data_IF_242821586076
#
_entry.id   IF_242821586076
#
_cell.length_a   1.000
_cell.length_b   1.000
_cell.length_c   1.000
_cell.angle_alpha   90.00
_cell.angle_beta   90.00
_cell.angle_gamma   90.00
#
_symmetry.space_group_name_H-M   'P 1'
#
loop_
_entity.id
_entity.type
_entity.pdbx_description
1 polymer ?
#
# COMPACT_ATOMS: atom_id res chain seq x y z
N UNK A 1 65.52 -23.70 -89.52
CA UNK A 1 64.42 -24.79 -88.53
C UNK A 1 64.04 -23.19 -87.65
N UNK A 2 62.85 -22.59 -87.95
CA UNK A 2 61.96 -21.47 -87.56
C UNK A 2 61.57 -22.27 -86.25
N UNK A 3 61.79 -21.07 -85.47
CA UNK A 3 60.80 -21.76 -83.74
C UNK A 3 59.71 -21.56 -84.20
N UNK A 4 59.16 -22.32 -84.61
CA UNK A 4 57.30 -23.00 -84.18
C UNK A 4 56.71 -21.94 -83.18
N UNK A 5 56.52 -20.70 -83.10
CA UNK A 5 55.47 -19.85 -82.14
C UNK A 5 54.45 -20.25 -81.89
N UNK A 6 53.92 -21.04 -81.21
CA UNK A 6 52.79 -21.56 -81.07
C UNK A 6 52.15 -20.60 -80.54
N UNK A 7 50.79 -20.13 -80.16
CA UNK A 7 49.98 -19.20 -79.60
C UNK A 7 49.60 -19.81 -78.18
N UNK A 8 49.75 -18.47 -77.28
CA UNK A 8 48.91 -18.83 -76.18
C UNK A 8 47.72 -19.24 -75.92
N UNK A 9 47.63 -20.83 -74.86
CA UNK A 9 46.15 -21.10 -75.11
C UNK A 9 45.18 -20.35 -74.31
N UNK A 10 44.20 -20.58 -74.23
CA UNK A 10 42.77 -19.57 -73.53
C UNK A 10 43.38 -19.59 -71.58
N UNK A 11 42.95 -18.28 -71.29
CA UNK A 11 43.92 -18.21 -70.17
C UNK A 11 44.98 -17.63 -70.19
N UNK A 12 45.91 -17.44 -70.94
CA UNK A 12 47.19 -17.74 -71.01
C UNK A 12 47.40 -16.39 -71.70
N UNK A 13 48.65 -15.40 -71.71
CA UNK A 13 49.24 -13.91 -72.74
C UNK A 13 50.32 -14.01 -72.75
N UNK A 14 50.72 -13.39 -73.46
CA UNK A 14 52.31 -13.21 -73.93
C UNK A 14 52.67 -11.57 -73.06
N UNK A 15 51.69 -11.21 -72.40
CA UNK A 15 51.56 -9.20 -71.86
C UNK A 15 51.94 -8.65 -72.77
N UNK A 16 51.11 -8.66 -73.78
CA UNK A 16 50.95 -8.16 -75.32
C UNK A 16 52.21 -7.75 -75.79
N UNK A 17 53.38 -8.93 -75.60
CA UNK A 17 54.42 -8.84 -75.96
C UNK A 17 54.60 -10.01 -77.14
N UNK A 18 54.99 -9.85 -78.58
CA UNK A 18 54.67 -10.77 -79.54
C UNK A 18 56.02 -10.99 -79.62
N UNK A 19 56.50 -12.75 -79.48
CA UNK A 19 57.42 -13.51 -79.74
C UNK A 19 58.44 -14.21 -78.42
N UNK A 20 57.72 -13.88 -77.32
CA UNK A 20 58.16 -15.04 -75.99
C UNK A 20 58.17 -16.07 -76.36
N UNK A 21 59.14 -16.90 -75.63
CA UNK A 21 58.94 -18.37 -75.96
C UNK A 21 57.73 -18.70 -74.68
N UNK A 22 57.63 -18.11 -73.79
CA UNK A 22 56.94 -18.61 -72.21
C UNK A 22 55.37 -17.90 -72.16
N UNK A 23 54.08 -18.70 -72.08
CA UNK A 23 52.89 -17.97 -71.73
C UNK A 23 52.42 -17.71 -69.80
N UNK A 24 52.38 -16.18 -69.60
CA UNK A 24 51.64 -16.16 -68.36
C UNK A 24 50.47 -16.27 -68.32
N UNK A 25 49.77 -16.90 -67.08
CA UNK A 25 48.40 -17.47 -66.65
C UNK A 25 48.05 -15.92 -66.65
N UNK A 26 46.87 -15.75 -66.89
CA UNK A 26 46.11 -14.56 -66.26
C UNK A 26 46.26 -14.67 -65.14
N UNK A 27 46.02 -13.33 -64.41
CA UNK A 27 45.85 -13.23 -63.30
C UNK A 27 44.43 -13.05 -62.28
N UNK A 28 43.94 -13.48 -61.45
CA UNK A 28 42.59 -13.22 -60.82
C UNK A 28 41.87 -12.20 -61.32
N UNK A 29 40.72 -12.22 -61.82
CA UNK A 29 39.53 -11.20 -61.80
C UNK A 29 40.01 -10.95 -63.60
N UNK A 30 40.96 -11.68 -64.07
CA UNK A 30 41.31 -11.05 -65.83
C UNK A 30 41.33 -12.73 -66.66
N UNK A 31 40.50 -12.47 -67.65
CA UNK A 31 40.05 -14.19 -68.23
C UNK A 31 40.69 -14.10 -69.78
N UNK A 32 40.83 -15.03 -70.65
CA UNK A 32 41.26 -15.06 -72.03
C UNK A 32 40.43 -16.30 -72.68
N UNK A 33 39.21 -16.19 -73.23
CA UNK A 33 38.08 -16.92 -73.44
C UNK A 33 38.77 -17.93 -75.03
N UNK A 34 39.53 -17.59 -75.65
CA UNK A 34 40.19 -18.01 -77.02
C UNK A 34 42.29 -17.64 -76.70
N UNK A 35 42.12 -18.94 -77.54
CA UNK A 35 44.21 -18.95 -77.97
C UNK A 35 44.36 -17.78 -78.54
N UNK A 36 45.28 -17.42 -78.53
CA UNK A 36 45.95 -16.33 -79.28
C UNK A 36 47.51 -15.40 -78.33
N UNK A 37 47.61 -14.33 -78.71
CA UNK A 37 48.66 -13.77 -78.32
C UNK A 37 48.04 -12.10 -77.65
N UNK A 38 47.24 -12.52 -77.43
CA UNK A 38 46.02 -11.42 -76.94
C UNK A 38 46.45 -11.12 -75.18
N UNK A 39 46.38 -9.58 -75.21
CA UNK A 39 45.63 -9.57 -73.62
C UNK A 39 45.09 -10.30 -72.74
N UNK A 40 45.31 -10.01 -71.74
CA UNK A 40 44.08 -10.94 -70.66
C UNK A 40 43.17 -9.41 -71.00
N UNK A 41 41.64 -9.89 -70.27
CA UNK A 41 40.49 -8.95 -70.50
C UNK A 41 40.43 -9.10 -69.15
N UNK A 42 39.59 -8.01 -68.38
CA UNK A 42 39.02 -7.64 -67.34
C UNK A 42 37.75 -8.69 -67.04
N UNK A 43 37.43 -9.02 -66.21
CA UNK A 43 35.96 -9.24 -65.73
C UNK A 43 35.08 -7.94 -65.43
N UNK A 44 33.72 -8.45 -65.89
CA UNK A 44 32.87 -7.22 -65.35
C UNK A 44 32.67 -7.27 -63.99
N UNK A 45 32.63 -6.11 -63.42
CA UNK A 45 32.65 -5.45 -61.69
C UNK A 45 31.89 -6.75 -61.35
N UNK A 46 31.09 -7.02 -61.58
CA UNK A 46 30.56 -8.13 -60.88
C UNK A 46 30.66 -9.51 -60.64
N UNK A 47 32.04 -10.23 -61.53
CA UNK A 47 32.50 -11.22 -61.65
C UNK A 47 33.62 -10.85 -61.73
N UNK A 48 33.96 -12.57 -61.26
CA UNK A 48 36.01 -12.90 -61.04
C UNK A 48 35.98 -14.71 -61.49
N UNK A 49 37.29 -14.75 -61.80
CA UNK A 49 37.86 -16.21 -62.46
C UNK A 49 37.88 -17.20 -60.60
N UNK A 50 37.54 -18.23 -61.31
CA UNK A 50 38.33 -19.16 -59.98
C UNK A 50 39.13 -19.30 -59.80
N UNK A 51 40.23 -19.00 -60.54
CA UNK A 51 41.68 -19.53 -60.18
C UNK A 51 42.58 -18.72 -61.49
N UNK A 52 44.00 -18.50 -61.54
CA UNK A 52 45.02 -17.87 -62.36
C UNK A 52 44.70 -18.76 -63.54
N UNK A 53 44.76 -17.76 -64.79
CA UNK A 53 44.39 -18.91 -66.05
C UNK A 53 43.02 -19.15 -66.18
N UNK A 54 42.65 -18.58 -65.53
CA UNK A 54 40.71 -18.96 -66.03
C UNK A 54 40.65 -18.75 -67.70
N UNK A 55 39.59 -18.76 -68.73
CA UNK A 55 38.97 -18.69 -69.80
C UNK A 55 38.08 -18.38 -69.71
N UNK A 56 37.75 -18.24 -68.64
CA UNK A 56 35.87 -16.95 -68.08
C UNK A 56 35.93 -16.81 -66.88
N UNK A 57 34.76 -15.86 -66.62
CA UNK A 57 34.16 -15.26 -65.65
C UNK A 57 33.46 -15.49 -64.89
N UNK A 58 32.80 -16.57 -64.14
CA UNK A 58 32.06 -17.28 -63.87
C UNK A 58 31.47 -16.90 -62.68
N UNK A 59 32.49 -16.56 -61.92
CA UNK A 59 31.97 -16.49 -60.40
C UNK A 59 31.71 -15.38 -59.87
N UNK A 60 30.25 -14.81 -59.25
CA UNK A 60 29.91 -14.06 -59.09
C UNK A 60 30.56 -13.07 -57.86
N UNK A 61 30.90 -12.10 -57.65
CA UNK A 61 31.79 -11.15 -56.11
C UNK A 61 30.70 -11.52 -55.27
N UNK A 62 30.63 -11.78 -54.07
CA UNK A 62 29.59 -11.62 -53.13
C UNK A 62 29.70 -9.86 -52.73
N UNK A 63 28.69 -9.50 -52.37
CA UNK A 63 28.70 -8.04 -51.80
C UNK A 63 29.35 -7.95 -50.27
N UNK A 64 29.82 -7.03 -50.60
CA UNK A 64 30.74 -6.96 -49.06
C UNK A 64 29.33 -6.71 -48.12
N UNK A 65 29.55 -7.31 -46.80
CA UNK A 65 28.91 -6.49 -45.66
C UNK A 65 28.51 -5.13 -45.47
N UNK A 66 27.37 -4.76 -45.06
CA UNK A 66 26.76 -3.65 -45.13
C UNK A 66 26.50 -3.51 -46.41
N UNK A 67 26.32 -4.14 -47.54
CA UNK A 67 25.94 -4.24 -48.82
C UNK A 67 25.35 -5.14 -49.33
N UNK A 68 23.56 -4.98 -50.14
CA UNK A 68 23.36 -6.16 -50.77
C UNK A 68 23.07 -6.12 -52.40
N UNK A 69 23.14 -7.02 -53.17
CA UNK A 69 22.47 -7.41 -54.59
C UNK A 69 21.46 -7.14 -54.70
N UNK A 70 20.65 -6.37 -55.72
CA UNK A 70 19.78 -5.93 -56.19
C UNK A 70 19.98 -7.31 -57.53
N UNK A 71 18.87 -7.79 -57.75
CA UNK A 71 18.42 -8.95 -58.95
C UNK A 71 18.47 -8.14 -60.21
N UNK A 72 19.36 -8.24 -61.36
CA UNK A 72 19.20 -7.37 -62.60
C UNK A 72 20.29 -6.61 -62.16
N UNK A 73 21.04 -5.75 -61.14
CA UNK A 73 21.73 -5.19 -61.26
C UNK A 73 23.41 -5.67 -60.77
N UNK A 74 24.67 -5.49 -61.34
CA UNK A 74 25.91 -5.92 -61.50
C UNK A 74 26.68 -5.20 -60.29
N UNK A 75 26.53 -4.41 -60.06
CA UNK A 75 26.69 -3.74 -58.54
C UNK A 75 26.41 -3.74 -57.35
N UNK A 76 27.00 -4.14 -56.41
CA UNK A 76 26.29 -4.12 -54.54
C UNK A 76 26.22 -2.66 -54.16
N UNK A 77 24.83 -2.64 -54.04
CA UNK A 77 24.49 -1.61 -53.32
C UNK A 77 24.42 -1.39 -51.86
N UNK A 78 24.73 -0.80 -51.09
CA UNK A 78 24.75 -0.74 -49.63
C UNK A 78 23.74 -0.79 -48.93
N UNK A 79 23.19 -1.21 -47.56
CA UNK A 79 22.19 -1.15 -47.09
C UNK A 79 21.76 0.41 -46.93
N UNK A 80 20.56 0.45 -47.10
CA UNK A 80 19.77 1.93 -46.60
C UNK A 80 19.94 2.12 -45.20
N UNK A 81 20.09 3.42 -44.91
CA UNK A 81 20.08 3.63 -43.48
C UNK A 81 18.43 2.78 -42.74
N UNK A 82 18.59 2.81 -41.24
CA UNK A 82 17.45 1.55 -40.62
C UNK A 82 18.03 -0.11 -41.37
N UNK A 83 18.59 -0.13 -41.74
CA UNK A 83 18.78 -1.44 -42.30
C UNK A 83 20.57 -1.62 -42.24
N UNK A 84 20.82 -3.11 -42.17
CA UNK A 84 22.63 -3.73 -41.98
C UNK A 84 22.61 -5.01 -42.62
N UNK A 85 23.35 -5.24 -43.20
CA UNK A 85 24.20 -7.00 -43.96
C UNK A 85 25.24 -7.28 -42.65
N UNK A 86 25.42 -8.21 -42.41
CA UNK A 86 26.21 -8.56 -41.39
C UNK A 86 27.37 -9.10 -41.83
N UNK A 87 26.74 -10.05 -43.14
CA UNK A 87 27.47 -11.25 -43.85
C UNK A 87 28.15 -10.52 -45.14
N UNK A 88 29.18 -10.80 -45.97
CA UNK A 88 29.32 -10.82 -47.26
C UNK A 88 27.98 -11.35 -48.20
N UNK A 89 27.90 -10.93 -49.14
CA UNK A 89 26.77 -12.13 -50.02
C UNK A 89 25.66 -12.05 -49.53
N UNK A 90 24.89 -10.74 -48.92
CA UNK A 90 23.85 -10.77 -48.79
C UNK A 90 22.88 -10.60 -50.17
N UNK A 91 21.50 -11.07 -50.21
CA UNK A 91 20.94 -10.60 -51.24
C UNK A 91 19.95 -9.85 -50.84
N UNK A 92 20.02 -9.46 -49.36
CA UNK A 92 19.00 -8.30 -49.09
C UNK A 92 19.44 -7.54 -47.56
N UNK A 93 18.95 -6.43 -47.31
CA UNK A 93 19.32 -5.96 -46.09
C UNK A 93 18.57 -6.26 -44.75
N UNK A 94 18.61 -6.22 -43.69
CA UNK A 94 18.23 -6.88 -42.86
C UNK A 94 17.97 -5.32 -41.98
N UNK A 95 16.45 -5.05 -41.34
CA UNK A 95 15.75 -4.55 -40.75
C UNK A 95 16.56 -4.29 -39.55
N UNK A 96 17.23 -2.86 -38.90
CA UNK A 96 17.48 -3.03 -37.02
C UNK A 96 16.14 -3.02 -36.42
N UNK A 97 16.45 -4.38 -35.66
CA UNK A 97 14.96 -4.46 -34.47
C UNK A 97 15.02 -3.35 -33.70
N UNK A 98 13.67 -3.10 -33.19
CA UNK A 98 13.03 -1.91 -32.36
C UNK A 98 14.16 -1.58 -30.87
N UNK A 99 14.61 -0.60 -30.65
CA UNK A 99 15.77 -0.14 -30.03
C UNK A 99 16.94 -0.02 -30.57
N UNK A 100 17.08 -0.71 -31.66
CA UNK A 100 18.14 -0.34 -32.80
C UNK A 100 17.93 0.54 -33.83
N UNK A 101 19.07 1.10 -34.09
CA UNK A 101 19.24 1.87 -35.45
C UNK A 101 20.42 1.90 -36.57
N UNK A 102 20.15 2.38 -37.69
CA UNK A 102 21.50 2.57 -38.27
C UNK A 102 21.23 4.04 -39.00
N UNK A 103 22.32 5.13 -38.06
CA UNK A 103 22.10 5.95 -39.15
C UNK A 103 22.41 6.31 -40.00
N UNK A 104 23.38 5.32 -41.13
CA UNK A 104 24.33 5.94 -42.19
C UNK A 104 24.04 4.29 -42.87
N UNK A 105 24.34 4.59 -44.57
CA UNK A 105 23.65 3.51 -45.29
C UNK A 105 25.37 2.73 -44.81
N UNK A 106 25.13 1.20 -45.69
CA UNK A 106 26.78 0.81 -45.29
C UNK A 106 26.84 0.01 -44.22
N UNK A 107 26.13 0.20 -42.91
CA UNK A 107 26.58 -0.29 -42.13
C UNK A 107 26.19 -1.96 -42.07
N UNK A 108 27.29 -2.38 -40.97
CA UNK A 108 27.55 -4.08 -40.97
C UNK A 108 26.39 -4.56 -39.58
N UNK A 109 26.11 -3.53 -38.81
CA UNK A 109 25.77 -3.80 -37.25
C UNK A 109 25.07 -2.44 -36.73
N UNK A 110 23.59 -2.96 -36.66
CA UNK A 110 22.76 -1.99 -36.23
C UNK A 110 23.57 -1.61 -34.45
N UNK A 111 22.89 0.07 -34.21
CA UNK A 111 23.78 0.87 -32.88
C UNK A 111 22.60 0.33 -32.32
N UNK A 112 22.87 0.33 -30.87
CA UNK A 112 21.68 0.16 -30.05
C UNK A 112 21.48 2.18 -29.18
N UNK A 113 20.32 2.13 -28.68
CA UNK A 113 19.97 3.12 -28.20
C UNK A 113 20.16 3.33 -26.89
N UNK A 114 20.34 4.60 -26.32
CA UNK A 114 21.03 4.56 -24.79
C UNK A 114 19.68 4.46 -23.89
N UNK A 115 20.12 4.08 -22.87
CA UNK A 115 19.00 3.56 -21.81
C UNK A 115 18.12 5.10 -21.73
N UNK A 116 16.78 4.59 -22.02
CA UNK A 116 15.74 5.26 -21.28
C UNK A 116 15.39 6.00 -22.69
N UNK A 117 15.98 5.30 -23.76
CA UNK A 117 15.86 5.64 -25.09
C UNK A 117 14.73 4.46 -26.15
N UNK A 118 14.42 4.50 -27.23
CA UNK A 118 13.92 3.31 -28.01
C UNK A 118 13.52 4.00 -29.35
N UNK A 119 13.44 3.18 -30.44
CA UNK A 119 12.74 3.26 -31.75
C UNK A 119 11.46 3.35 -31.88
N UNK A 120 11.10 3.87 -32.57
CA UNK A 120 9.02 4.43 -33.19
C UNK A 120 9.00 2.93 -33.69
N UNK A 121 9.81 1.98 -34.41
CA UNK A 121 9.52 0.87 -34.43
C UNK A 121 11.22 0.37 -35.68
N UNK A 122 10.71 -0.99 -36.14
CA UNK A 122 11.92 -1.89 -36.79
C UNK A 122 12.36 -0.86 -38.23
N UNK A 123 13.39 -0.99 -38.83
CA UNK A 123 14.29 0.07 -39.31
C UNK A 123 14.40 1.25 -39.33
N UNK A 124 14.74 2.10 -38.21
CA UNK A 124 14.78 3.10 -37.63
C UNK A 124 16.43 3.54 -38.28
N UNK A 125 16.50 4.71 -38.20
CA UNK A 125 17.79 5.40 -38.89
C UNK A 125 18.12 6.55 -37.51
N UNK A 126 17.87 6.55 -36.73
CA UNK A 126 17.77 7.29 -35.42
C UNK A 126 16.67 6.58 -33.85
N UNK A 127 17.33 6.88 -32.68
CA UNK A 127 16.48 6.57 -31.59
C UNK A 127 15.59 7.84 -31.60
N UNK A 128 14.51 7.05 -30.66
CA UNK A 128 13.04 8.51 -29.93
C UNK A 128 14.31 9.63 -29.51
N UNK A 129 14.04 10.67 -30.10
CA UNK A 129 14.13 12.40 -29.34
C UNK A 129 13.24 12.32 -28.35
N UNK A 130 11.93 11.64 -28.16
CA UNK A 130 11.56 11.30 -26.63
C UNK A 130 11.95 9.81 -26.16
N UNK A 131 12.24 9.96 -24.98
CA UNK A 131 12.66 9.20 -23.77
C UNK A 131 11.49 8.27 -23.59
N UNK A 132 11.34 7.47 -23.36
CA UNK A 132 10.34 6.52 -22.60
C UNK A 132 9.59 6.91 -22.10
N UNK A 133 8.02 6.85 -22.18
CA UNK A 133 6.50 7.58 -21.68
C UNK A 133 6.51 7.77 -20.45
N UNK A 134 5.76 8.85 -19.37
CA UNK A 134 5.80 8.32 -18.21
C UNK A 134 4.98 7.16 -17.64
N UNK A 135 5.45 6.44 -16.35
CA UNK A 135 4.89 4.92 -16.31
C UNK A 135 6.04 4.21 -17.14
N UNK A 136 6.57 4.05 -17.66
CA UNK A 136 7.40 3.51 -18.85
C UNK A 136 8.95 3.85 -18.21
N UNK A 137 9.18 2.67 -18.70
CA UNK A 137 11.23 2.76 -18.24
C UNK A 137 12.15 1.36 -19.25
N UNK A 138 13.74 2.34 -19.43
CA UNK A 138 14.23 0.93 -20.26
C UNK A 138 15.74 1.14 -19.17
N UNK A 139 15.95 0.30 -18.72
CA UNK A 139 16.88 -0.23 -17.91
C UNK A 139 18.89 -0.03 -19.20
N UNK A 140 17.99 -0.88 -20.31
CA UNK A 140 19.67 -1.52 -20.79
C UNK A 140 19.51 -0.54 -22.03
N UNK A 141 20.74 -1.06 -22.66
CA UNK A 141 21.79 -0.09 -24.17
C UNK A 141 20.49 -1.16 -24.98
N UNK A 142 19.39 -0.47 -26.01
CA UNK A 142 19.35 -1.31 -26.91
C UNK A 142 17.75 -2.00 -26.87
N UNK A 143 17.10 -2.45 -24.99
CA UNK A 143 16.56 -3.08 -24.74
C UNK A 143 15.25 -2.08 -25.38
N UNK A 144 14.16 -2.97 -25.21
CA UNK A 144 12.74 -2.97 -26.37
C UNK A 144 11.23 -3.71 -25.67
N UNK A 145 10.69 -3.34 -25.76
CA UNK A 145 9.97 -1.35 -25.63
C UNK A 145 10.36 -1.53 -24.16
N UNK A 146 9.77 0.23 -24.04
CA UNK A 146 9.83 0.40 -22.59
C UNK A 146 8.83 -0.31 -22.07
N UNK A 147 9.33 -0.77 -20.50
CA UNK A 147 8.93 -2.22 -19.77
C UNK A 147 8.06 -1.24 -18.90
N UNK A 148 6.40 -1.02 -18.26
CA UNK A 148 6.00 -0.45 -17.51
C UNK A 148 6.52 -0.50 -16.24
N UNK A 149 5.98 0.36 -15.54
CA UNK A 149 7.12 0.59 -13.98
C UNK A 149 6.37 -0.68 -12.96
N UNK A 150 6.21 -1.69 -12.39
CA UNK A 150 5.66 -2.55 -12.07
C UNK A 150 4.92 -1.74 -10.55
N UNK A 151 4.07 -2.77 -9.80
CA UNK A 151 2.91 -2.29 -8.92
C UNK A 151 4.13 -2.04 -7.27
N UNK A 152 3.66 -0.57 -6.79
CA UNK A 152 5.09 -0.56 -5.97
C UNK A 152 5.66 1.15 -6.50
N UNK A 153 6.36 1.14 -7.18
CA UNK A 153 6.82 1.81 -8.27
C UNK A 153 6.35 2.82 -9.33
N UNK A 154 6.76 4.01 -10.03
CA UNK A 154 6.27 4.91 -10.29
C UNK A 154 7.00 5.30 -11.63
N UNK A 155 7.40 6.36 -12.70
CA UNK A 155 8.67 7.04 -13.08
C UNK A 155 7.20 8.27 -14.15
N UNK A 156 8.05 9.52 -13.74
CA UNK A 156 7.68 10.46 -14.18
C UNK A 156 8.15 11.01 -15.36
N UNK A 157 8.87 10.71 -15.87
CA UNK A 157 9.53 10.79 -17.27
C UNK A 157 10.88 11.81 -17.12
N UNK A 158 11.22 12.00 -16.29
CA UNK A 158 12.48 12.82 -15.57
C UNK A 158 13.53 12.03 -16.20
N UNK A 159 13.81 10.49 -16.14
CA UNK A 159 14.82 9.75 -15.90
C UNK A 159 14.52 8.45 -16.13
N UNK A 160 13.38 8.24 -17.32
CA UNK A 160 12.84 7.16 -17.43
C UNK A 160 13.97 5.21 -17.53
N UNK A 161 15.08 5.33 -16.97
CA UNK A 161 15.94 3.92 -17.39
C UNK A 161 15.40 3.23 -15.89
N UNK A 162 15.08 4.02 -14.58
CA UNK A 162 14.70 3.03 -14.30
C UNK A 162 13.10 3.03 -13.07
N UNK A 163 12.14 2.59 -12.78
CA UNK A 163 11.19 3.28 -11.51
C UNK A 163 11.79 3.29 -10.39
N UNK A 164 11.01 4.50 -9.96
CA UNK A 164 11.32 5.04 -8.38
C UNK A 164 10.59 4.72 -7.63
N UNK A 165 10.58 3.81 -6.44
CA UNK A 165 9.44 3.21 -5.27
C UNK A 165 8.67 4.43 -4.64
N UNK A 166 7.36 4.18 -4.55
CA UNK A 166 6.71 4.98 -3.74
C UNK A 166 7.23 5.53 -2.34
N UNK A 167 7.04 6.68 -1.80
CA UNK A 167 7.67 7.08 -0.92
C UNK A 167 6.48 6.31 0.42
N UNK A 168 7.04 7.03 1.67
CA UNK A 168 6.37 6.59 2.79
C UNK A 168 4.88 7.13 2.60
N UNK A 169 3.84 6.26 3.10
CA UNK A 169 2.38 6.44 3.10
C UNK A 169 1.36 6.82 1.35
N UNK A 170 2.43 6.28 0.77
CA UNK A 170 2.02 5.98 -0.78
C UNK A 170 2.04 4.65 -1.02
N UNK A 171 1.65 4.23 -2.22
CA UNK A 171 1.15 3.05 -2.72
C UNK A 171 1.11 3.13 -4.47
N UNK A 172 1.14 2.32 -4.93
CA UNK A 172 0.83 2.42 -6.96
C UNK A 172 0.16 0.69 -6.52
N UNK A 173 -1.05 0.84 -6.86
CA UNK A 173 -0.95 -0.88 -6.86
C UNK A 173 -1.02 -0.93 -8.73
N UNK A 174 -1.31 -0.20 -9.31
CA UNK A 174 -1.75 -0.72 -10.82
C UNK A 174 0.00 -0.28 -11.30
N UNK A 175 0.66 -1.24 -12.40
CA UNK A 175 1.96 -0.78 -13.18
C UNK A 175 2.02 -0.01 -14.02
N UNK A 176 2.90 0.79 -14.38
CA UNK A 176 2.94 1.47 -16.04
C UNK A 176 2.16 3.00 -15.14
N UNK A 177 2.26 3.19 -14.19
CA UNK A 177 1.84 4.49 -13.58
C UNK A 177 3.11 5.75 -13.35
N UNK A 178 2.67 7.00 -13.72
CA UNK A 178 3.57 8.32 -13.74
C UNK A 178 3.66 8.90 -12.16
N UNK A 179 2.81 7.96 -11.22
CA UNK A 179 3.10 8.99 -9.86
C UNK A 179 2.41 7.56 -9.07
N UNK A 180 2.82 8.06 -7.77
CA UNK A 180 1.99 7.30 -6.68
C UNK A 180 0.65 8.08 -5.99
N UNK A 181 0.22 7.46 -5.16
CA UNK A 181 -1.08 8.16 -4.60
C UNK A 181 -0.99 7.80 -3.49
N UNK A 182 -1.84 8.58 -2.59
CA UNK A 182 -1.96 8.30 -0.79
C UNK A 182 -2.07 6.48 -0.52
N UNK A 183 -1.37 6.11 0.49
CA UNK A 183 -1.73 4.30 0.95
C UNK A 183 -3.34 4.78 1.65
N UNK A 184 -4.11 4.20 2.35
CA UNK A 184 -5.13 3.71 2.86
C UNK A 184 -4.85 4.56 4.39
N UNK A 185 -5.32 5.02 4.64
CA UNK A 185 -4.88 5.76 6.05
C UNK A 185 -4.25 6.94 5.82
N UNK A 186 -3.87 7.36 4.66
CA UNK A 186 -3.29 8.53 4.46
C UNK A 186 -4.20 9.47 3.32
N UNK A 187 -3.86 10.77 3.31
CA UNK A 187 -4.42 11.55 2.17
C UNK A 187 -3.73 12.82 1.50
N UNK A 188 -4.08 13.36 0.75
CA UNK A 188 -3.29 14.74 0.11
C UNK A 188 -4.56 15.46 -0.30
N UNK A 189 -4.28 16.97 -0.64
CA UNK A 189 -5.29 17.63 -1.19
C UNK A 189 -5.76 17.10 -2.96
N UNK A 190 -4.83 16.78 -3.75
CA UNK A 190 -4.72 15.62 -4.90
C UNK A 190 -4.48 14.28 -4.54
N UNK A 191 -4.99 13.68 -3.91
CA UNK A 191 -4.72 11.80 -3.58
C UNK A 191 -3.69 11.25 -4.15
N UNK A 192 -2.78 12.44 -4.59
CA UNK A 192 -1.12 11.74 -4.77
C UNK A 192 0.23 12.96 -4.70
N UNK A 193 0.83 12.29 -4.86
CA UNK A 193 2.28 13.17 -4.61
C UNK A 193 3.08 13.00 -3.45
N UNK A 194 4.15 13.79 -3.20
CA UNK A 194 5.20 13.19 -2.26
C UNK A 194 5.26 13.33 -0.94
N UNK A 195 3.73 14.38 -0.52
CA UNK A 195 3.29 14.28 0.43
C UNK A 195 1.96 13.93 0.94
N UNK A 196 1.55 12.19 1.55
CA UNK A 196 0.43 11.89 2.00
C UNK A 196 0.47 12.28 3.25
N UNK A 197 -0.25 12.63 4.13
CA UNK A 197 -0.08 13.15 5.76
C UNK A 197 -1.22 11.63 6.13
N UNK A 198 -0.91 11.42 7.37
CA UNK A 198 -1.83 10.82 8.32
C UNK A 198 -2.74 10.56 8.16
N UNK A 199 -3.84 10.13 8.69
CA UNK A 199 -5.34 10.13 9.35
C UNK A 199 -4.95 10.32 10.88
N UNK A 200 -5.26 11.48 11.47
CA UNK A 200 -5.38 11.54 12.87
C UNK A 200 -6.10 10.51 13.48
N UNK A 201 -6.01 10.51 14.70
CA UNK A 201 -6.96 9.50 15.73
C UNK A 201 -8.62 10.20 15.07
N UNK A 202 -9.20 9.04 15.83
CA UNK A 202 -10.83 9.41 15.20
C UNK A 202 -11.12 9.48 13.72
N UNK A 203 -9.93 9.30 12.58
CA UNK A 203 -10.19 9.74 11.37
C UNK A 203 -9.82 8.11 10.60
N UNK A 204 -10.16 8.12 9.76
CA UNK A 204 -9.73 7.36 8.71
C UNK A 204 -9.68 7.64 6.70
N UNK A 205 -9.11 6.38 6.38
CA UNK A 205 -9.17 6.83 4.85
C UNK A 205 -9.34 5.48 4.29
N UNK A 206 -9.74 4.91 3.39
CA UNK A 206 -10.45 3.62 3.37
C UNK A 206 -9.61 3.28 1.92
N UNK A 207 -9.59 4.02 1.16
CA UNK A 207 -9.34 3.90 -0.08
C UNK A 207 -7.71 4.38 -0.54
N UNK A 208 -7.21 4.20 -1.52
CA UNK A 208 -6.13 4.76 -2.17
C UNK A 208 -6.59 5.98 -3.06
N UNK A 209 -5.65 6.92 -2.94
CA UNK A 209 -5.17 8.07 -2.88
C UNK A 209 -6.79 8.78 -2.75
N UNK A 210 -6.95 8.94 -1.22
CA UNK A 210 -7.84 9.78 -0.65
C UNK A 210 -7.30 11.15 -0.45
N UNK A 211 -8.33 12.12 -1.06
CA UNK A 211 -8.05 13.36 -0.85
C UNK A 211 -8.53 14.22 0.57
N UNK A 212 -8.94 13.26 1.73
CA UNK A 212 -9.20 13.90 3.35
C UNK A 212 -9.23 12.08 3.66
N UNK A 213 -9.76 12.57 5.19
CA UNK A 213 -10.08 12.13 6.23
C UNK A 213 -11.21 11.91 6.47
N UNK A 214 -12.36 10.78 6.61
CA UNK A 214 -13.37 10.67 6.96
C UNK A 214 -13.31 10.50 8.78
N UNK A 215 -14.15 11.57 9.45
CA UNK A 215 -14.34 11.36 10.85
C UNK A 215 -15.21 9.22 11.09
N UNK A 216 -14.58 8.68 12.04
CA UNK A 216 -15.00 7.80 12.46
C UNK A 216 -16.09 7.62 12.42
N UNK A 217 -17.15 6.96 12.10
CA UNK A 217 -18.73 6.82 12.48
C UNK A 217 -19.52 6.51 13.62
N UNK A 218 -20.27 7.36 14.41
CA UNK A 218 -21.33 6.79 15.92
C UNK A 218 -20.55 5.00 15.92
N UNK A 219 -20.32 4.40 16.98
CA UNK A 219 -19.80 3.34 17.55
C UNK A 219 -18.92 2.52 16.63
N UNK A 220 -18.00 3.29 16.10
CA UNK A 220 -16.53 2.90 15.87
C UNK A 220 -15.56 4.18 16.41
N UNK A 221 -14.12 3.83 16.65
CA UNK A 221 -13.08 4.69 16.66
C UNK A 221 -11.96 4.30 16.25
N UNK A 222 -10.98 5.35 16.44
CA UNK A 222 -9.27 5.09 15.88
C UNK A 222 -8.64 5.64 17.03
N UNK A 223 -7.73 4.43 17.59
CA UNK A 223 -6.87 5.18 18.46
C UNK A 223 -5.31 5.41 18.01
N UNK A 224 -4.72 4.71 16.84
CA UNK A 224 -3.83 5.67 16.16
C UNK A 224 -3.78 6.20 14.69
N UNK A 225 -2.89 7.00 14.82
CA UNK A 225 -3.15 7.61 13.13
C UNK A 225 -2.43 6.40 12.22
N UNK A 226 -3.08 7.09 11.09
CA UNK A 226 -2.44 6.45 9.75
C UNK A 226 -3.48 4.94 9.49
N UNK A 227 -4.56 4.55 10.34
CA UNK A 227 -5.43 3.83 10.04
C UNK A 227 -6.23 3.88 9.07
N UNK A 228 -6.55 2.60 8.36
CA UNK A 228 -7.61 2.78 6.90
C UNK A 228 -9.03 2.22 7.02
N UNK A 229 -9.50 1.70 8.61
CA UNK A 229 -10.73 1.77 8.87
C UNK A 229 -11.08 2.35 10.55
N UNK A 230 -12.28 2.60 11.16
CA UNK A 230 -12.40 2.29 12.19
C UNK A 230 -12.36 1.13 13.05
N UNK A 231 -12.32 0.59 14.22
CA UNK A 231 -12.39 -0.41 14.91
C UNK A 231 -13.85 0.13 15.71
N UNK A 232 -14.22 -0.96 15.68
CA UNK A 232 -16.23 -1.04 16.57
C UNK A 232 -15.82 -1.11 17.95
N UNK A 233 -16.65 -0.66 18.75
CA UNK A 233 -16.64 -0.29 19.97
C UNK A 233 -16.67 -1.86 20.89
N UNK A 234 -15.59 -1.72 21.69
CA UNK A 234 -16.02 -3.23 22.67
C UNK A 234 -17.53 -3.36 23.23
N UNK A 235 -18.09 -4.45 23.64
CA UNK A 235 -18.99 -4.67 24.17
C UNK A 235 -19.29 -3.78 25.49
N UNK A 236 -20.28 -3.19 25.82
CA UNK A 236 -20.55 -2.61 27.33
C UNK A 236 -19.25 -1.09 27.00
N UNK A 237 -19.02 -0.52 25.84
CA UNK A 237 -18.58 0.92 25.31
C UNK A 237 -19.12 0.96 24.23
N UNK A 238 -19.43 2.18 23.78
CA UNK A 238 -19.66 3.16 23.23
C UNK A 238 -19.34 4.22 22.56
N UNK A 239 -19.45 5.18 21.63
CA UNK A 239 -18.73 6.38 21.03
C UNK A 239 -20.06 7.72 21.68
N UNK A 240 -20.99 6.81 22.48
CA UNK A 240 -21.61 8.11 23.26
C UNK A 240 -22.60 8.49 21.97
N UNK A 241 -22.92 8.41 20.68
CA UNK A 241 -23.26 8.69 19.76
C UNK A 241 -22.11 10.10 18.78
N UNK A 242 -21.66 10.12 19.35
CA UNK A 242 -20.67 10.84 18.24
C UNK A 242 -19.58 10.65 17.74
N UNK A 243 -19.17 11.07 16.45
CA UNK A 243 -18.31 10.79 14.98
C UNK A 243 -17.02 11.32 15.71
N UNK A 244 -16.33 10.76 14.93
CA UNK A 244 -14.78 11.34 15.09
C UNK A 244 -13.97 10.96 16.27
N UNK A 245 -13.98 9.68 17.38
CA UNK A 245 -13.77 9.25 17.89
C UNK A 245 -12.57 8.71 18.28
N UNK A 246 -11.35 9.34 19.31
CA UNK A 246 -10.23 8.48 19.20
C UNK A 246 -10.06 7.45 20.59
N UNK A 247 -11.42 6.84 21.29
CA UNK A 247 -11.71 5.47 21.98
C UNK A 247 -13.07 5.48 22.28
N UNK A 248 -13.42 4.25 22.86
CA UNK A 248 -15.05 4.31 23.34
C UNK A 248 -14.91 4.63 24.58
N UNK A 249 -15.53 5.23 25.33
CA UNK A 249 -16.16 5.37 26.83
C UNK A 249 -17.05 3.72 26.80
N UNK A 250 -17.05 3.87 28.52
CA UNK A 250 -17.86 2.89 28.71
C UNK A 250 -19.20 3.21 28.48
N UNK A 251 -20.29 2.24 28.13
CA UNK A 251 -22.02 2.84 28.08
C UNK A 251 -21.76 3.52 29.74
N UNK A 252 -21.96 3.89 30.21
CA UNK A 252 -22.17 4.12 31.66
C UNK A 252 -23.04 3.37 31.96
N UNK A 253 -22.84 2.28 32.65
CA UNK A 253 -23.50 1.33 33.24
C UNK A 253 -23.58 1.81 34.65
N UNK A 254 -24.43 3.06 34.76
CA UNK A 254 -24.63 3.59 35.95
C UNK A 254 -25.23 2.49 36.90
N UNK A 255 -24.51 2.06 38.31
CA UNK A 255 -25.15 1.15 39.16
C UNK A 255 -26.71 1.33 39.26
N UNK A 256 -27.46 0.30 39.67
CA UNK A 256 -28.80 0.52 40.79
C UNK A 256 -28.61 1.36 41.45
N UNK A 257 -29.80 2.06 41.58
CA UNK A 257 -29.18 2.96 43.12
C UNK A 257 -29.64 1.97 44.35
N UNK A 258 -29.01 2.25 45.47
CA UNK A 258 -28.76 1.42 46.28
C UNK A 258 -30.51 1.97 47.41
N UNK A 259 -30.24 0.59 48.32
CA UNK A 259 -31.85 0.65 49.13
C UNK A 259 -32.23 1.84 49.94
N UNK A 260 -33.08 2.59 49.80
CA UNK A 260 -33.64 4.00 50.44
C UNK A 260 -33.09 5.17 49.38
N UNK A 261 -32.47 5.11 48.53
CA UNK A 261 -32.21 5.94 47.22
C UNK A 261 -32.91 5.32 45.73
N UNK A 262 -33.43 6.97 45.04
CA UNK A 262 -33.96 6.41 44.34
C UNK A 262 -33.29 7.28 42.86
N UNK A 263 -33.60 6.83 41.41
CA UNK A 263 -33.47 7.94 40.13
C UNK A 263 -33.96 7.66 39.18
N UNK A 264 -34.92 8.53 38.18
CA UNK A 264 -35.94 8.36 37.22
C UNK A 264 -35.63 7.04 36.50
N UNK A 265 -34.60 6.64 36.50
CA UNK A 265 -34.37 4.97 35.42
C UNK A 265 -34.07 3.92 36.59
N UNK A 266 -34.02 4.09 37.64
CA UNK A 266 -33.24 2.88 38.68
C UNK A 266 -31.91 3.35 38.69
N UNK A 267 -31.25 3.50 37.64
CA UNK A 267 -29.78 3.23 37.59
C UNK A 267 -29.18 5.11 37.57
N UNK A 268 -28.23 5.34 38.51
CA UNK A 268 -27.52 6.99 38.39
C UNK A 268 -26.78 6.87 39.44
N UNK A 269 -25.59 7.71 38.74
CA UNK A 269 -24.34 7.96 40.05
C UNK A 269 -24.87 8.79 41.20
N UNK A 270 -25.95 9.48 40.81
CA UNK A 270 -26.29 10.60 41.70
C UNK A 270 -27.91 9.98 41.83
N UNK A 271 -27.66 9.20 43.06
CA UNK A 271 -29.48 8.45 43.50
C UNK A 271 -30.02 9.21 44.59
N UNK A 272 -31.49 9.97 44.50
CA UNK A 272 -31.93 10.75 45.28
C UNK A 272 -32.13 9.82 46.69
N UNK A 273 -32.44 10.15 47.81
CA UNK A 273 -32.82 9.76 49.40
C UNK A 273 -33.90 10.03 49.39
N UNK A 274 -34.71 8.56 49.93
CA UNK A 274 -36.18 9.04 49.93
C UNK A 274 -36.62 9.94 50.99
N UNK A 275 -37.18 10.91 51.14
CA UNK A 275 -37.81 11.86 52.06
C UNK A 275 -38.38 10.98 52.48
N UNK A 276 -38.65 12.06 54.21
CA UNK A 276 -39.25 11.69 55.75
C UNK A 276 -40.62 10.85 54.99
N UNK A 277 -41.15 9.52 55.44
CA UNK A 277 -42.49 8.99 55.54
C UNK A 277 -42.68 8.34 54.23
N UNK A 278 -41.35 8.26 53.77
CA UNK A 278 -41.12 7.28 52.34
C UNK A 278 -40.02 6.57 52.41
N UNK A 279 -40.17 4.99 51.36
CA UNK A 279 -39.13 4.21 52.08
C UNK A 279 -38.82 3.42 50.57
N UNK A 280 -37.50 2.80 50.47
CA UNK A 280 -37.36 1.84 49.12
C UNK A 280 -36.65 0.74 49.53
N UNK A 281 -37.19 -0.45 49.31
CA UNK A 281 -36.11 -1.44 49.91
C UNK A 281 -35.41 -2.45 48.87
N UNK A 282 -35.69 -2.55 47.45
CA UNK A 282 -34.76 -2.77 46.50
C UNK A 282 -34.12 -2.25 45.72
N UNK A 283 -32.63 -2.70 45.43
CA UNK A 283 -31.92 -1.86 44.68
C UNK A 283 -32.52 -1.59 43.17
N UNK A 284 -32.09 -0.41 42.61
CA UNK A 284 -32.81 -0.02 41.12
C UNK A 284 -34.18 0.79 40.98
N UNK A 285 -34.62 0.35 42.21
CA UNK A 285 -36.26 1.29 42.53
C UNK A 285 -36.31 2.69 41.58
N UNK A 286 -37.46 2.84 41.20
CA UNK A 286 -37.46 4.54 40.32
C UNK A 286 -38.46 5.50 40.98
N UNK A 287 -38.83 5.11 42.59
CA UNK A 287 -39.73 5.80 43.04
C UNK A 287 -39.82 5.45 44.72
N UNK A 288 -39.99 5.84 45.37
CA UNK A 288 -40.00 6.22 47.07
C UNK A 288 -41.36 5.58 47.66
N UNK A 289 -41.41 4.68 48.16
CA UNK A 289 -42.76 4.13 48.68
C UNK A 289 -43.17 5.04 49.89
N UNK A 290 -44.71 5.68 50.14
CA UNK A 290 -45.14 6.35 50.94
C UNK A 290 -45.14 4.77 52.14
N UNK A 291 -44.89 5.39 53.22
CA UNK A 291 -45.26 4.32 54.50
C UNK A 291 -46.59 3.58 54.76
N UNK A 292 -47.08 2.51 54.77
CA UNK A 292 -48.23 2.20 55.14
C UNK A 292 -49.12 2.84 56.48
N UNK A 293 -50.04 2.51 56.78
CA UNK A 293 -50.97 3.27 57.81
C UNK A 293 -50.64 2.96 59.30
N UNK A 294 -50.24 3.30 59.55
CA UNK A 294 -49.60 3.31 61.54
C UNK A 294 -47.94 3.13 61.35
N UNK A 295 -47.27 3.38 60.28
CA UNK A 295 -45.71 3.08 60.17
C UNK A 295 -45.23 4.44 59.59
N UNK A 296 -44.32 4.90 60.17
CA UNK A 296 -42.93 6.11 59.57
C UNK A 296 -41.73 5.86 59.51
N UNK A 297 -41.10 6.53 59.32
CA UNK A 297 -39.24 6.47 58.61
C UNK A 297 -38.82 7.50 60.14
N UNK A 298 -39.28 7.66 61.11
CA UNK A 298 -38.98 8.01 62.16
C UNK A 298 -38.73 9.71 61.66
N UNK A 299 -39.09 10.38 60.51
CA UNK A 299 -38.44 11.23 60.61
C UNK A 299 -37.07 11.61 59.77
N UNK A 300 -36.40 10.31 59.65
CA UNK A 300 -35.26 10.14 58.76
C UNK A 300 -35.14 9.80 56.98
N UNK A 301 -34.40 10.60 56.70
CA UNK A 301 -34.47 9.97 54.71
C UNK A 301 -33.71 9.08 54.90
N UNK A 302 -33.48 8.33 53.58
CA UNK A 302 -33.25 7.37 52.95
C UNK A 302 -33.30 6.07 53.60
N UNK A 303 -34.51 5.78 54.06
CA UNK A 303 -34.83 4.44 54.65
C UNK A 303 -35.08 3.38 53.71
N UNK A 304 -34.90 2.46 54.14
CA UNK A 304 -35.41 0.58 53.46
C UNK A 304 -36.28 0.31 53.55
N UNK A 305 -37.02 0.50 55.16
CA UNK A 305 -38.44 -0.17 55.30
C UNK A 305 -38.74 1.12 56.09
N UNK A 306 -40.56 1.04 56.68
CA UNK A 306 -40.98 1.71 57.68
C UNK A 306 -41.15 1.30 59.10
N UNK A 307 -40.91 2.10 60.38
CA UNK A 307 -41.15 1.48 61.26
C UNK A 307 -42.44 1.66 61.78
N UNK A 308 -42.81 1.07 63.04
CA UNK A 308 -44.14 0.91 63.86
C UNK A 308 -44.14 2.52 64.24
N UNK A 309 -44.96 3.35 64.45
CA UNK A 309 -45.25 4.84 64.74
C UNK A 309 -45.56 4.39 66.11
N UNK A 310 -44.65 4.28 66.77
CA UNK A 310 -44.47 4.00 68.66
C UNK A 310 -44.69 5.39 69.30
N UNK A 311 -45.74 6.08 69.70
CA UNK A 311 -45.79 7.70 69.88
C UNK A 311 -44.83 7.85 71.16
N UNK A 312 -44.02 7.28 71.77
CA UNK A 312 -43.14 7.18 72.23
C UNK A 312 -41.75 6.79 72.40
N UNK A 313 -40.44 7.26 71.63
CA UNK A 313 -39.12 7.14 71.42
C UNK A 313 -38.61 8.81 71.16
N UNK A 314 -37.61 8.86 72.53
CA UNK A 314 -36.90 9.66 71.95
C UNK A 314 -35.53 9.63 71.49
N UNK A 315 -35.38 10.68 70.32
CA UNK A 315 -33.83 10.44 69.46
C UNK A 315 -33.01 9.93 70.50
N UNK A 316 -31.74 9.32 70.03
CA UNK A 316 -30.66 8.76 70.89
C UNK A 316 -29.93 10.12 70.99
N UNK A 317 -29.61 10.62 72.34
CA UNK A 317 -29.15 11.80 72.48
C UNK A 317 -29.04 12.76 73.68
N UNK A 318 -30.31 12.70 74.16
CA UNK A 318 -30.92 13.30 75.64
C UNK A 318 -31.42 12.54 76.74
N UNK A 319 -30.63 12.80 77.65
CA UNK A 319 -30.77 12.51 78.74
C UNK A 319 -30.90 13.47 79.50
N UNK A 320 -32.06 13.69 80.11
CA UNK A 320 -32.79 14.73 81.34
C UNK A 320 -32.57 14.02 82.94
N UNK A 321 -31.13 14.61 82.82
CA UNK A 321 -31.10 14.12 84.41
C UNK A 321 -31.95 15.19 85.62
N UNK A 322 -33.06 14.75 86.13
CA UNK A 322 -33.59 15.42 87.13
C UNK A 322 -33.97 14.66 87.95
N UNK A 323 -33.75 14.06 89.19
CA UNK A 323 -34.24 14.56 90.69
C UNK A 323 -35.68 14.64 90.48
N UNK A 324 -36.56 14.18 91.13
CA UNK A 324 -38.38 14.28 91.06
C UNK A 324 -38.74 15.31 90.94
N UNK A 325 -39.68 15.76 90.40
CA UNK A 325 -40.56 16.02 90.27
C UNK A 325 -41.73 16.32 89.15
N UNK A 326 -42.94 15.86 89.97
CA UNK A 326 -44.17 15.54 89.20
C UNK A 326 -44.93 16.51 88.55
N UNK A 327 -45.38 16.61 86.89
CA UNK A 327 -46.51 16.69 86.48
C UNK A 327 -47.64 16.02 85.54
N UNK A 328 -48.79 16.68 85.90
CA UNK A 328 -49.69 15.60 85.06
C UNK A 328 -49.79 15.27 83.71
N UNK A 329 -49.93 13.60 83.86
CA UNK A 329 -50.00 12.85 82.58
C UNK A 329 -49.72 11.84 82.00
N UNK A 330 -48.49 11.18 82.26
CA UNK A 330 -48.47 9.55 82.22
C UNK A 330 -48.78 8.68 83.17
N UNK A 331 -50.47 7.88 83.16
CA UNK A 331 -50.40 6.57 83.49
C UNK A 331 -49.26 5.82 83.23
N UNK A 332 -49.17 5.15 84.51
CA UNK A 332 -47.71 4.21 84.88
C UNK A 332 -48.42 3.04 83.79
N UNK A 333 -47.38 2.49 83.04
CA UNK A 333 -47.44 1.23 82.58
C UNK A 333 -46.20 0.23 82.94
N UNK A 334 -45.95 -0.83 83.35
CA UNK A 334 -45.24 -1.49 84.30
C UNK A 334 -43.86 -1.96 83.03
N UNK A 335 -42.59 -1.40 83.31
CA UNK A 335 -41.06 -2.15 82.76
C UNK A 335 -41.48 -3.69 83.40
N UNK A 336 -41.81 -4.73 83.23
CA UNK A 336 -41.05 -5.96 83.41
C UNK A 336 -39.87 -6.32 82.00
N UNK A 337 -38.96 -6.45 82.71
CA UNK A 337 -37.67 -6.66 82.44
C UNK A 337 -36.18 -6.09 83.29
N UNK A 338 -35.91 -6.80 84.19
CA UNK A 338 -34.36 -6.52 84.61
C UNK A 338 -33.92 -6.31 84.15
N UNK A 339 -33.26 -5.18 84.57
CA UNK A 339 -31.43 -4.67 84.49
C UNK A 339 -30.35 -5.36 85.45
N UNK A 340 -29.47 -6.32 85.76
CA UNK A 340 -28.73 -6.60 86.83
C UNK A 340 -27.49 -5.48 86.86
N UNK A 341 -27.52 -5.14 88.22
CA UNK A 341 -26.27 -4.16 88.42
C UNK A 341 -25.29 -4.73 88.52
N UNK A 342 -24.04 -4.46 87.75
CA UNK A 342 -22.63 -5.04 88.67
C UNK A 342 -22.21 -4.04 88.79
N UNK A 343 -21.72 -3.88 90.20
CA UNK A 343 -20.73 -2.98 90.72
C UNK A 343 -19.12 -2.73 90.28
N UNK A 344 -19.12 -1.91 90.10
CA UNK A 344 -17.21 -1.50 90.79
C UNK A 344 -16.79 -0.37 89.84
N UNK A 345 -16.56 0.92 90.56
CA UNK A 345 -15.09 2.26 90.54
C UNK A 345 -14.70 2.01 89.45
N UNK A 346 -14.74 3.54 89.09
CA UNK A 346 -13.90 4.10 88.24
C UNK A 346 -14.29 4.90 87.19
N UNK A 347 -14.78 5.88 86.95
CA UNK A 347 -14.99 6.85 85.76
C UNK A 347 -14.79 6.62 84.62
N UNK A 348 -16.05 5.96 83.23
CA UNK A 348 -16.65 5.84 82.68
C UNK A 348 -17.19 5.07 82.17
N UNK A 349 -18.55 5.15 81.60
CA UNK A 349 -19.35 3.84 81.19
C UNK A 349 -19.40 4.01 79.39
N UNK A 350 -18.85 3.15 79.22
CA UNK A 350 -18.90 2.75 77.61
C UNK A 350 -19.92 1.61 77.81
N UNK A 351 -20.84 1.45 76.86
CA UNK A 351 -21.82 0.76 76.49
C UNK A 351 -21.95 0.48 74.96
N UNK A 352 -21.50 -0.92 74.81
CA UNK A 352 -21.66 -1.66 73.47
C UNK A 352 -22.71 -2.27 73.10
N UNK A 353 -23.72 -2.34 72.61
CA UNK A 353 -24.62 -3.07 71.62
C UNK A 353 -23.70 -4.14 70.51
N UNK A 354 -23.86 -5.18 70.81
CA UNK A 354 -23.03 -6.17 70.13
C UNK A 354 -25.18 -7.25 69.76
N UNK A 355 -25.07 -7.04 68.31
CA UNK A 355 -26.32 -7.75 67.85
C UNK A 355 -26.28 -9.24 68.34
N UNK A 356 -27.07 -10.11 68.78
CA UNK A 356 -27.83 -11.19 68.93
C UNK A 356 -29.13 -12.02 68.13
N UNK A 357 -28.66 -12.60 67.19
CA UNK A 357 -29.45 -13.65 66.41
C UNK A 357 -30.55 -14.32 67.19
N UNK A 358 -31.83 -13.96 66.66
CA UNK A 358 -33.07 -14.88 66.76
C UNK A 358 -32.54 -16.35 66.18
N UNK A 359 -32.61 -17.52 67.17
CA UNK A 359 -32.64 -18.52 66.63
C UNK A 359 -34.09 -19.56 66.95
N UNK A 360 -34.90 -20.00 66.00
CA UNK A 360 -35.74 -21.01 66.08
C UNK A 360 -36.00 -22.22 66.85
N UNK A 361 -36.88 -22.61 67.54
CA UNK A 361 -37.04 -23.94 68.32
C UNK A 361 -37.79 -24.90 67.11
N UNK A 362 -37.80 -26.36 67.99
CA UNK A 362 -36.37 -27.74 67.95
C UNK A 362 -36.77 -28.60 67.08
N UNK A 363 -36.19 -29.37 67.08
CA UNK A 363 -36.26 -31.22 66.87
C UNK A 363 -34.82 -31.76 67.97
#
# INVERSE_FOLDING_TARGET
>A
MQPDCAPCGAGFTTNGASGQAACTACPLGTFKAADGDGACVSCDPAYTTSEEGSSTCDILVPCAAGQYRVPGEATCVSCPAGSVSEAAGADSCTLCAVGTFAPTAGLTACQACDPGSTTQGEGASSCSTQPCDAGTFNADTGANPCSACPAGTYQDGSTPTACQPCGINQVQPDPGQSSCICAPGSYSPTGAGPNCAECMVGFYADQPGSTECNACPAETFQALPGQAYCDLCPPGSSTSGQDGQANCVAAEVFPPCDPGTVSNTGNSPDCQPCVADTYQAESGQTACFACPTGQTTAGLTGQTECVEDAPDACPPGTFNLASGGVEPGCQSFQLRGSCLAKSSSGSSTSWTAQPHSIAQPPS
#
